data_IF_328966737476
#
_entry.id   IF_328966737476
#
_cell.length_a   1.000
_cell.length_b   1.000
_cell.length_c   1.000
_cell.angle_alpha   90.00
_cell.angle_beta   90.00
_cell.angle_gamma   90.00
#
_symmetry.space_group_name_H-M   'P 1'
#
loop_
_entity.id
_entity.type
_entity.pdbx_description
1 polymer ?
#
# COMPACT_ATOMS: atom_id res chain seq x y z
N UNK A 1 11.44 -35.60 -1.71
CA UNK A 1 11.61 -35.05 -3.29
C UNK A 1 12.75 -34.51 -2.83
N UNK A 2 14.13 -34.05 -3.82
CA UNK A 2 14.93 -33.47 -2.91
C UNK A 2 14.97 -32.44 -4.03
N UNK A 3 15.20 -30.92 -3.73
CA UNK A 3 15.82 -30.08 -4.48
C UNK A 3 16.13 -29.14 -3.97
N UNK A 4 17.69 -28.60 -3.81
CA UNK A 4 18.67 -28.03 -3.35
C UNK A 4 18.99 -27.90 -2.18
N UNK A 5 19.07 -29.68 -1.83
CA UNK A 5 20.04 -29.18 -0.76
C UNK A 5 19.74 -29.68 0.62
N UNK A 6 18.68 -28.76 0.70
CA UNK A 6 18.06 -28.83 2.76
C UNK A 6 17.17 -29.86 2.97
N UNK A 7 17.58 -30.76 3.68
CA UNK A 7 16.55 -31.62 4.74
C UNK A 7 15.71 -31.46 5.21
N UNK A 8 14.07 -31.39 4.32
CA UNK A 8 13.11 -31.16 4.85
C UNK A 8 12.33 -32.30 5.71
N UNK A 9 12.94 -32.30 6.71
CA UNK A 9 13.10 -33.28 7.84
C UNK A 9 12.16 -32.96 8.75
N UNK A 10 11.01 -33.86 8.48
CA UNK A 10 10.44 -34.56 9.13
C UNK A 10 9.13 -33.99 10.62
N UNK A 11 8.58 -32.68 10.67
CA UNK A 11 7.52 -31.90 11.28
C UNK A 11 6.21 -32.29 11.01
N UNK A 12 5.78 -33.57 11.13
CA UNK A 12 4.50 -33.23 11.48
C UNK A 12 3.44 -32.26 11.78
N UNK A 13 3.69 -30.80 11.09
CA UNK A 13 2.79 -30.16 11.94
C UNK A 13 1.56 -30.44 11.39
N UNK A 14 0.43 -30.29 12.17
CA UNK A 14 -1.14 -30.89 11.92
C UNK A 14 -1.68 -30.04 10.82
N UNK A 15 -2.01 -30.90 10.06
CA UNK A 15 -2.79 -30.29 8.60
C UNK A 15 -3.81 -29.87 9.29
N UNK A 16 -4.24 -28.48 9.69
CA UNK A 16 -5.57 -28.16 10.23
C UNK A 16 -5.04 -26.47 10.56
N UNK A 17 -5.92 -25.86 9.59
CA UNK A 17 -5.96 -24.41 9.74
C UNK A 17 -4.99 -23.85 8.77
N UNK A 18 -5.33 -23.13 8.06
CA UNK A 18 -4.57 -22.09 6.96
C UNK A 18 -3.71 -21.24 8.10
N UNK A 19 -2.06 -20.59 7.77
CA UNK A 19 -1.41 -19.59 8.46
C UNK A 19 -2.27 -18.02 8.35
N UNK A 20 -1.64 -17.51 9.14
CA UNK A 20 -2.16 -16.28 9.38
C UNK A 20 -1.62 -15.42 7.61
N UNK A 21 -0.45 -15.64 7.24
CA UNK A 21 -0.24 -14.94 6.07
C UNK A 21 -1.20 -15.58 4.89
N UNK A 22 -2.01 -16.89 5.07
CA UNK A 22 -2.55 -17.51 4.20
C UNK A 22 -4.37 -16.58 4.21
N UNK A 23 -4.33 -16.48 5.39
CA UNK A 23 -5.94 -15.72 5.57
C UNK A 23 -5.83 -14.38 5.38
N UNK A 24 -4.66 -14.08 5.91
CA UNK A 24 -4.61 -12.28 5.04
C UNK A 24 -4.67 -12.31 3.30
N UNK A 25 -3.70 -13.31 2.77
CA UNK A 25 -3.48 -13.44 1.58
C UNK A 25 -5.78 -13.42 0.77
N UNK A 26 -6.23 -14.55 1.29
CA UNK A 26 -7.44 -14.63 0.62
C UNK A 26 -8.30 -13.58 1.19
N UNK A 27 -8.27 -12.83 3.00
CA UNK A 27 -9.36 -12.25 2.49
C UNK A 27 -9.07 -10.35 1.77
N UNK A 28 -7.41 -10.22 1.48
CA UNK A 28 -7.23 -9.28 0.40
C UNK A 28 -7.70 -9.82 -0.57
N UNK A 29 -7.93 -10.69 -1.23
CA UNK A 29 -7.98 -10.98 -2.28
C UNK A 29 -9.66 -10.84 -2.63
N UNK A 30 -10.83 -11.29 -1.58
CA UNK A 30 -11.64 -11.46 -1.32
C UNK A 30 -12.38 -9.54 -1.28
N UNK A 31 -11.95 -8.70 -0.87
CA UNK A 31 -11.81 -7.56 -0.88
C UNK A 31 -11.72 -7.13 -2.46
N UNK A 32 -10.98 -7.22 -3.38
CA UNK A 32 -10.78 -6.98 -4.60
C UNK A 32 -12.40 -7.22 -5.31
N UNK A 33 -12.81 -7.87 -5.02
CA UNK A 33 -14.06 -8.52 -5.70
C UNK A 33 -15.18 -8.11 -4.76
N UNK A 34 -15.52 -7.43 -3.73
CA UNK A 34 -16.07 -6.51 -2.95
C UNK A 34 -17.36 -6.35 -3.37
N UNK A 35 -17.38 -5.92 -4.73
CA UNK A 35 -18.30 -5.42 -5.36
C UNK A 35 -18.56 -6.37 -6.71
N UNK A 36 -18.61 -7.46 -6.31
CA UNK A 36 -18.39 -8.41 -8.29
C UNK A 36 -19.69 -8.56 -8.66
N UNK A 37 -20.90 -7.84 -7.80
CA UNK A 37 -22.23 -8.26 -8.33
C UNK A 37 -23.04 -6.88 -8.41
N UNK A 38 -21.93 -5.85 -8.51
CA UNK A 38 -22.54 -4.57 -7.96
C UNK A 38 -22.05 -3.45 -9.54
N UNK A 39 -22.04 -3.63 -10.53
CA UNK A 39 -20.82 -3.04 -11.38
C UNK A 39 -21.44 -1.23 -11.05
N UNK A 40 -21.92 -0.97 -11.04
CA UNK A 40 -22.16 0.64 -10.52
C UNK A 40 -21.51 1.33 -9.37
N UNK A 41 -21.43 0.29 -8.50
CA UNK A 41 -20.47 0.78 -7.04
C UNK A 41 -18.87 -0.23 -7.52
N UNK A 42 -18.79 -0.94 -8.42
CA UNK A 42 -17.02 -0.78 -8.76
C UNK A 42 -16.72 0.13 -9.54
N UNK A 43 -17.72 0.93 -10.66
CA UNK A 43 -17.15 1.91 -11.43
C UNK A 43 -17.21 2.99 -10.52
N UNK A 44 -17.56 3.27 -9.22
CA UNK A 44 -17.81 4.10 -8.29
C UNK A 44 -16.40 3.98 -7.23
N UNK A 45 -16.19 3.05 -7.06
CA UNK A 45 -14.79 2.98 -6.30
C UNK A 45 -13.82 3.02 -7.21
N UNK A 46 -13.50 2.43 -8.27
CA UNK A 46 -12.45 2.83 -9.24
C UNK A 46 -12.38 4.59 -9.18
N UNK A 47 -13.62 4.89 -9.92
CA UNK A 47 -13.36 6.11 -9.68
C UNK A 47 -12.75 7.24 -8.50
N UNK A 48 -13.41 6.61 -7.31
CA UNK A 48 -13.12 6.83 -5.81
C UNK A 48 -11.31 6.94 -5.72
N UNK A 49 -10.66 6.14 -6.40
CA UNK A 49 -9.96 5.51 -5.81
C UNK A 49 -8.92 6.31 -6.63
N UNK A 50 -9.06 6.43 -8.12
CA UNK A 50 -8.30 7.42 -9.00
C UNK A 50 -8.27 8.78 -8.33
N UNK A 51 -9.37 9.10 -8.03
CA UNK A 51 -9.51 11.02 -6.97
C UNK A 51 -8.83 10.86 -6.22
N UNK A 52 -8.42 9.69 -5.15
CA UNK A 52 -7.78 9.71 -3.56
C UNK A 52 -6.54 9.92 -3.97
N UNK A 53 -6.33 9.26 -5.29
CA UNK A 53 -4.68 8.95 -5.42
C UNK A 53 -4.10 10.30 -6.04
N UNK A 54 -5.07 11.14 -7.38
CA UNK A 54 -4.66 12.62 -7.19
C UNK A 54 -4.69 13.19 -6.80
N UNK A 55 -5.72 13.32 -5.23
CA UNK A 55 -5.58 14.54 -4.50
C UNK A 55 -4.16 14.05 -3.71
N UNK A 56 -3.67 12.60 -3.04
CA UNK A 56 -2.46 12.25 -2.44
C UNK A 56 -1.64 13.21 -3.14
N UNK A 57 -1.45 13.01 -4.86
CA UNK A 57 -0.52 13.54 -5.48
C UNK A 57 -0.25 14.84 -5.31
N UNK A 58 -1.45 15.75 -5.06
CA UNK A 58 -1.82 17.49 -4.97
C UNK A 58 -1.13 17.57 -3.61
N UNK A 59 -1.52 16.97 -2.29
CA UNK A 59 -1.20 17.48 -1.20
C UNK A 59 0.17 17.15 -0.77
N UNK A 60 0.35 16.22 -1.36
CA UNK A 60 2.19 16.23 -1.30
C UNK A 60 2.89 16.55 -2.67
N UNK A 61 2.66 17.25 -3.29
CA UNK A 61 3.28 17.70 -4.70
C UNK A 61 5.02 18.14 -4.28
N UNK A 62 4.92 19.21 -3.20
CA UNK A 62 6.33 18.98 -2.50
C UNK A 62 7.19 18.43 -2.76
N UNK A 63 6.37 16.71 -1.71
CA UNK A 63 7.55 15.82 -1.81
C UNK A 63 7.82 14.70 -3.19
N UNK A 64 6.95 15.48 -3.90
CA UNK A 64 7.27 14.93 -5.44
C UNK A 64 8.34 15.76 -6.12
N UNK A 65 8.06 17.13 -5.72
CA UNK A 65 9.04 17.92 -6.91
C UNK A 65 10.23 17.57 -6.26
N UNK A 66 10.42 16.99 -4.58
CA UNK A 66 11.83 16.85 -4.15
C UNK A 66 12.77 15.71 -4.78
N UNK A 67 14.14 15.91 -5.23
CA UNK A 67 14.65 15.08 -6.29
C UNK A 67 15.20 14.11 -5.76
N UNK A 68 14.89 14.14 -3.88
CA UNK A 68 15.16 13.18 -3.18
C UNK A 68 14.14 12.10 -3.01
N UNK A 69 12.78 12.47 -3.20
CA UNK A 69 12.10 11.97 -3.08
C UNK A 69 11.21 11.16 -3.92
N UNK A 70 11.35 12.24 -5.09
CA UNK A 70 10.69 11.85 -6.38
C UNK A 70 10.58 10.53 -6.32
N UNK A 71 11.73 9.76 -6.97
CA UNK A 71 12.02 8.30 -6.83
C UNK A 71 10.45 7.08 -6.28
N UNK A 72 10.59 7.51 -5.08
CA UNK A 72 9.55 6.58 -4.10
C UNK A 72 8.33 7.75 -4.31
N UNK A 73 7.91 8.46 -4.04
CA UNK A 73 6.54 9.25 -4.33
C UNK A 73 5.96 8.48 -5.85
N UNK A 74 6.65 8.71 -6.87
CA UNK A 74 6.53 7.79 -8.51
C UNK A 74 6.14 6.73 -8.44
N UNK A 75 7.01 5.73 -7.57
CA UNK A 75 7.45 4.48 -7.25
C UNK A 75 5.23 4.23 -6.44
N UNK A 76 5.35 4.69 -5.26
CA UNK A 76 3.89 4.65 -4.72
C UNK A 76 2.91 5.18 -5.28
N UNK A 77 2.87 6.20 -5.99
CA UNK A 77 1.55 6.56 -7.06
C UNK A 77 1.53 5.33 -8.57
N UNK A 78 2.46 5.13 -9.04
CA UNK A 78 2.17 4.25 -10.47
C UNK A 78 1.75 2.68 -9.70
N UNK A 79 2.54 1.94 -8.54
CA UNK A 79 2.24 0.61 -8.16
C UNK A 79 1.05 0.40 -7.35
N UNK A 80 0.89 1.87 -6.54
CA UNK A 80 -0.19 1.41 -5.50
C UNK A 80 -1.47 1.84 -6.04
N UNK A 81 -1.30 3.21 -6.89
CA UNK A 81 -2.81 3.76 -7.47
C UNK A 81 -3.59 4.01 -8.78
N UNK A 82 -1.84 3.98 -9.56
CA UNK A 82 -1.75 4.31 -10.85
C UNK A 82 -1.58 3.78 -11.98
N UNK A 83 -2.04 2.22 -11.76
CA UNK A 83 -1.57 1.20 -12.90
C UNK A 83 -1.43 -0.20 -13.16
N UNK A 84 -0.64 -0.51 -11.57
CA UNK A 84 0.27 -1.82 -11.48
C UNK A 84 -0.99 -2.78 -11.38
N UNK A 85 -0.46 -4.15 -11.10
CA UNK A 85 -1.12 -5.23 -11.47
C UNK A 85 -1.16 -5.85 -9.98
N UNK A 86 -1.89 -5.34 -8.87
CA UNK A 86 -2.09 -5.67 -7.90
C UNK A 86 -2.92 -7.16 -7.68
N UNK A 87 -3.60 -7.63 -8.60
CA UNK A 87 -4.13 -8.92 -8.78
C UNK A 87 -2.75 -9.95 -9.37
N UNK A 88 -2.22 -9.58 -9.69
CA UNK A 88 -0.71 -10.48 -10.36
C UNK A 88 -0.13 -10.28 -8.99
N UNK A 89 0.40 -9.40 -8.13
CA UNK A 89 1.03 -9.79 -6.87
C UNK A 89 0.36 -10.51 -6.07
N UNK A 90 -0.77 -9.86 -5.87
CA UNK A 90 -1.70 -11.49 -4.63
C UNK A 90 -1.36 -12.51 -4.73
N UNK A 91 -1.42 -13.15 -6.39
CA UNK A 91 -1.21 -14.34 -7.04
C UNK A 91 0.22 -15.09 -7.13
N UNK A 92 0.83 -14.23 -7.33
CA UNK A 92 2.26 -14.25 -6.89
C UNK A 92 2.74 -14.49 -5.19
N UNK A 93 2.11 -13.94 -4.63
CA UNK A 93 2.36 -14.12 -3.16
C UNK A 93 1.63 -15.06 -2.32
N UNK A 94 0.50 -15.36 -3.12
CA UNK A 94 -0.38 -16.83 -2.57
C UNK A 94 0.62 -18.18 -3.55
N UNK A 95 1.79 -17.95 -4.67
CA UNK A 95 1.97 -19.31 -5.26
C UNK A 95 3.21 -19.54 -3.83
N UNK A 96 4.35 -18.03 -3.47
CA UNK A 96 4.98 -18.43 -2.76
C UNK A 96 4.98 -18.14 -1.22
N UNK A 97 3.92 -17.87 -1.04
CA UNK A 97 3.59 -17.82 0.88
C UNK A 97 4.47 -19.50 1.62
N UNK A 98 4.56 -20.62 1.22
CA UNK A 98 4.99 -21.85 1.73
C UNK A 98 6.44 -21.38 1.77
N UNK A 99 7.43 -20.63 0.73
CA UNK A 99 8.60 -20.21 0.24
C UNK A 99 8.70 -18.91 1.25
N UNK A 100 8.38 -18.40 1.83
CA UNK A 100 8.35 -16.94 2.19
C UNK A 100 8.22 -17.22 4.28
N UNK A 101 7.35 -18.45 4.13
CA UNK A 101 7.11 -19.06 5.55
C UNK A 101 7.72 -19.60 6.25
N UNK A 102 8.69 -20.10 5.49
CA UNK A 102 10.19 -21.20 5.63
C UNK A 102 11.03 -20.42 5.55
N UNK A 103 11.56 -19.19 4.77
CA UNK A 103 12.91 -18.54 4.48
C UNK A 103 13.26 -17.28 5.08
N UNK A 104 12.04 -16.54 5.22
CA UNK A 104 12.41 -14.90 5.85
C UNK A 104 12.43 -15.34 7.24
N UNK A 105 13.27 -14.00 7.52
CA UNK A 105 13.32 -13.79 8.93
C UNK A 105 11.85 -13.77 9.44
N UNK A 106 11.22 -13.94 10.46
CA UNK A 106 10.16 -13.59 11.55
C UNK A 106 10.08 -11.92 11.52
N UNK A 107 10.99 -10.86 11.87
CA UNK A 107 10.57 -9.43 11.23
C UNK A 107 10.29 -9.18 10.09
N UNK A 108 10.67 -10.15 9.03
CA UNK A 108 10.55 -9.75 7.53
C UNK A 108 9.45 -10.08 7.45
N UNK A 109 8.41 -11.36 7.95
CA UNK A 109 7.47 -12.04 7.59
C UNK A 109 6.32 -11.02 8.66
N UNK A 110 6.30 -11.12 9.17
CA UNK A 110 5.62 -10.12 10.18
C UNK A 110 5.71 -8.22 9.33
N UNK A 111 6.42 -8.02 9.24
CA UNK A 111 6.40 -6.81 8.47
C UNK A 111 5.43 -6.90 6.51
N UNK A 112 5.96 -7.84 5.93
CA UNK A 112 5.16 -8.44 5.23
C UNK A 112 3.68 -8.73 5.28
N UNK A 113 3.29 -9.36 6.08
CA UNK A 113 1.86 -9.21 6.80
C UNK A 113 0.95 -7.87 7.28
N UNK A 114 1.99 -6.96 7.72
CA UNK A 114 1.68 -5.52 8.21
C UNK A 114 0.61 -5.09 6.90
N UNK A 115 2.04 -5.18 6.02
CA UNK A 115 1.74 -4.71 4.39
C UNK A 115 0.33 -5.20 3.49
N UNK A 116 0.25 -6.63 3.93
CA UNK A 116 -1.08 -6.74 3.47
C UNK A 116 -2.09 -6.70 4.49
N UNK A 117 -2.32 -6.35 5.92
CA UNK A 117 -3.32 -5.54 6.33
C UNK A 117 -3.70 -4.15 6.21
N UNK A 118 -2.00 -3.33 5.88
CA UNK A 118 -2.51 -2.26 5.10
C UNK A 118 -3.41 -1.97 3.93
N UNK A 119 -2.91 -3.26 2.85
CA UNK A 119 -3.76 -3.31 1.61
C UNK A 119 -5.32 -3.62 2.29
N UNK A 120 -5.27 -4.57 2.74
CA UNK A 120 -7.40 -4.84 3.42
C UNK A 120 -7.61 -3.32 3.58
N UNK A 121 -7.12 -3.08 5.07
CA UNK A 121 -7.66 -1.58 5.54
C UNK A 121 -8.20 -0.90 4.65
N UNK A 122 -7.01 -0.85 3.68
CA UNK A 122 -6.99 0.41 2.63
C UNK A 122 -8.43 -0.07 1.59
N UNK A 123 -8.47 -1.26 0.99
CA UNK A 123 -9.87 -1.68 0.66
C UNK A 123 -11.14 -1.60 0.93
N UNK A 124 -11.12 -1.87 2.52
CA UNK A 124 -12.22 -1.95 3.17
C UNK A 124 -12.85 -0.44 3.55
N UNK A 125 -12.09 0.43 4.08
CA UNK A 125 -12.35 2.05 3.96
C UNK A 125 -13.16 2.38 2.55
N UNK A 126 -12.01 2.43 1.46
CA UNK A 126 -12.47 2.76 0.13
C UNK A 126 -14.09 2.19 -0.32
N UNK A 127 -13.97 0.78 0.24
CA UNK A 127 -15.47 0.35 -0.35
C UNK A 127 -16.62 1.51 0.74
N UNK A 128 -16.30 0.91 2.00
CA UNK A 128 -17.34 2.08 2.63
C UNK A 128 -17.45 3.46 2.26
N UNK A 129 -16.24 4.44 1.93
CA UNK A 129 -16.20 5.88 1.37
C UNK A 129 -17.14 5.65 0.08
N UNK A 130 -17.49 4.55 -0.98
CA UNK A 130 -17.37 3.92 -2.20
C UNK A 130 -19.29 4.40 -2.31
N UNK A 131 -19.90 3.24 -0.91
CA UNK A 131 -21.10 3.35 -0.96
C UNK A 131 -21.70 4.59 -0.21
N UNK A 132 -21.31 5.45 0.55
CA UNK A 132 -21.76 6.85 0.92
C UNK A 132 -21.12 7.70 -0.13
N UNK A 133 -21.30 7.72 -1.00
CA UNK A 133 -20.36 8.85 -2.01
C UNK A 133 -21.46 8.87 -3.03
N UNK A 134 -22.14 9.88 -2.77
CA UNK A 134 -23.27 10.93 -3.43
C UNK A 134 -23.17 10.63 -5.19
N UNK A 135 -23.60 10.42 -6.10
CA UNK A 135 -23.77 10.82 -7.27
C UNK A 135 -23.11 11.86 -8.05
N UNK A 136 -22.87 11.31 -9.41
CA UNK A 136 -21.87 12.28 -9.94
C UNK A 136 -20.20 12.42 -9.77
N UNK A 137 -19.50 13.97 -10.06
CA UNK A 137 -18.44 14.17 -10.17
C UNK A 137 -18.21 14.39 -8.85
N UNK A 138 -16.96 13.72 -8.19
CA UNK A 138 -16.23 13.47 -6.70
C UNK A 138 -15.80 14.80 -6.80
N UNK A 139 -16.00 15.41 -5.80
CA UNK A 139 -15.62 17.30 -5.13
C UNK A 139 -14.65 16.84 -3.73
N UNK A 140 -14.14 17.67 -3.25
CA UNK A 140 -13.31 17.36 -2.41
C UNK A 140 -14.75 18.03 -0.95
N UNK A 141 -15.53 18.23 -1.36
CA UNK A 141 -17.02 18.54 -0.28
C UNK A 141 -17.44 16.69 0.00
N UNK A 142 -18.21 16.64 -1.54
CA UNK A 142 -18.30 15.18 -1.62
C UNK A 142 -17.88 14.03 -0.91
N UNK A 143 -16.48 14.28 -1.47
CA UNK A 143 -15.42 13.29 -0.52
C UNK A 143 -15.47 13.17 0.83
N UNK A 144 -15.63 14.44 1.61
CA UNK A 144 -15.21 14.65 2.78
C UNK A 144 -16.56 14.20 3.31
N UNK A 145 -17.93 14.73 2.84
CA UNK A 145 -19.07 13.89 3.55
C UNK A 145 -19.18 12.51 3.50
N UNK A 146 -19.24 11.53 2.08
CA UNK A 146 -18.67 10.30 2.44
C UNK A 146 -17.51 9.49 3.14
N UNK A 147 -16.28 10.26 3.24
CA UNK A 147 -15.75 9.64 4.31
C UNK A 147 -15.94 10.09 5.90
N UNK A 148 -16.68 10.91 6.06
CA UNK A 148 -17.62 11.21 7.61
C UNK A 148 -18.34 10.35 7.84
N UNK A 149 -19.27 9.67 6.26
CA UNK A 149 -20.66 9.33 6.86
C UNK A 149 -20.08 7.54 6.89
N UNK A 150 -18.90 7.22 6.45
CA UNK A 150 -18.53 6.15 6.40
C UNK A 150 -17.84 5.78 8.06
N UNK A 151 -17.32 6.62 8.87
CA UNK A 151 -17.34 6.81 10.23
C UNK A 151 -16.19 5.80 10.60
N UNK A 152 -15.33 5.50 10.10
CA UNK A 152 -14.37 4.67 9.87
C UNK A 152 -12.90 5.36 10.49
N UNK A 153 -12.68 6.32 11.71
CA UNK A 153 -11.76 6.91 12.34
C UNK A 153 -10.82 6.60 12.20
N UNK A 154 -10.87 5.46 13.43
CA UNK A 154 -10.18 4.48 14.24
C UNK A 154 -9.37 4.01 13.02
N UNK A 155 -10.28 3.28 11.85
CA UNK A 155 -9.41 2.22 10.75
C UNK A 155 -8.46 3.63 9.94
N UNK A 156 -8.55 4.66 10.25
CA UNK A 156 -8.02 5.50 9.34
C UNK A 156 -6.67 5.75 10.14
N UNK A 157 -6.97 6.31 11.54
CA UNK A 157 -5.67 6.14 12.58
C UNK A 157 -4.31 4.94 12.43
N UNK A 158 -5.38 4.14 12.31
CA UNK A 158 -3.96 2.61 12.12
C UNK A 158 -3.93 2.85 11.01
N UNK A 159 -4.61 2.80 9.89
CA UNK A 159 -4.20 2.93 8.56
C UNK A 159 -2.95 3.97 8.67
N UNK A 160 -2.61 4.91 8.67
CA UNK A 160 -1.66 5.90 8.87
C UNK A 160 -0.45 5.49 9.52
N UNK A 161 -0.91 5.04 11.14
CA UNK A 161 0.38 4.08 12.24
C UNK A 161 0.80 3.12 11.31
N UNK A 162 0.05 1.98 10.33
CA UNK A 162 0.61 1.19 9.46
C UNK A 162 1.97 1.41 8.95
N UNK A 163 1.50 2.19 8.02
CA UNK A 163 2.20 2.85 6.55
C UNK A 163 3.39 3.92 7.38
N UNK A 164 3.53 4.05 8.29
CA UNK A 164 4.94 4.49 9.02
C UNK A 164 5.61 3.48 10.15
N UNK A 165 5.03 2.59 10.11
CA UNK A 165 5.65 1.47 10.91
C UNK A 165 6.36 0.51 10.03
N UNK A 166 5.99 -0.30 8.93
CA UNK A 166 6.30 -0.62 7.63
C UNK A 166 7.26 -0.09 6.91
N UNK A 167 7.49 1.61 6.32
CA UNK A 167 8.13 2.84 6.05
C UNK A 167 9.23 2.26 6.91
N UNK A 168 9.41 3.00 8.14
CA UNK A 168 10.69 2.68 8.76
C UNK A 168 11.18 1.25 9.01
N UNK A 169 10.57 0.25 9.01
CA UNK A 169 10.75 -1.28 8.72
C UNK A 169 11.89 -0.93 7.28
N UNK A 170 10.91 -0.87 6.13
CA UNK A 170 11.45 -0.87 4.61
C UNK A 170 13.04 0.26 4.98
N UNK A 171 12.84 1.45 5.18
CA UNK A 171 14.33 2.37 5.70
C UNK A 171 15.72 1.22 6.14
N UNK A 172 15.10 0.64 6.90
CA UNK A 172 16.17 0.00 7.83
C UNK A 172 16.95 -1.22 6.98
N UNK A 173 15.69 -1.82 6.03
CA UNK A 173 16.29 -3.15 5.58
C UNK A 173 16.99 -2.71 4.15
N UNK A 174 16.81 -1.36 3.35
CA UNK A 174 17.57 -1.04 2.35
C UNK A 174 18.90 -0.48 2.59
N UNK A 175 19.38 0.04 3.74
CA UNK A 175 20.38 0.01 4.81
C UNK A 175 21.14 -1.58 4.29
N UNK A 176 20.97 -2.61 4.46
CA UNK A 176 21.78 -3.83 4.39
C UNK A 176 21.94 -4.19 3.01
N UNK A 177 22.89 -4.14 2.54
CA UNK A 177 23.55 -4.19 1.07
C UNK A 177 23.68 -5.17 0.34
N UNK A 178 23.58 -6.39 1.12
CA UNK A 178 23.13 -7.83 1.45
C UNK A 178 21.72 -8.33 0.36
N UNK A 179 20.55 -7.59 1.26
CA UNK A 179 19.23 -7.74 0.78
C UNK A 179 19.14 -7.29 -0.98
N UNK A 180 19.92 -6.23 -1.46
CA UNK A 180 19.86 -5.62 -2.88
C UNK A 180 20.00 -6.83 -3.79
N UNK A 181 21.27 -7.26 -3.16
CA UNK A 181 21.97 -8.33 -3.96
C UNK A 181 21.43 -9.71 -4.37
N UNK A 182 20.47 -9.90 -3.38
CA UNK A 182 19.69 -11.28 -3.29
C UNK A 182 18.53 -10.96 -3.67
N UNK A 183 17.42 -10.05 -3.97
CA UNK A 183 16.89 -9.76 -4.64
C UNK A 183 17.14 -10.12 -6.00
N UNK A 184 17.87 -9.01 -6.43
CA UNK A 184 18.44 -8.96 -7.55
C UNK A 184 18.78 -10.17 -8.33
N UNK A 185 19.69 -11.43 -7.78
CA UNK A 185 19.92 -12.62 -7.99
C UNK A 185 18.54 -13.85 -8.08
N UNK A 186 17.18 -13.35 -7.19
CA UNK A 186 16.35 -13.62 -7.56
C UNK A 186 15.41 -13.86 -8.81
N UNK A 187 15.81 -12.70 -9.75
CA UNK A 187 15.08 -12.15 -10.80
C UNK A 187 15.01 -13.23 -11.63
N UNK A 188 15.81 -14.09 -12.21
CA UNK A 188 15.46 -15.25 -13.07
C UNK A 188 14.91 -16.14 -12.60
N UNK A 189 15.11 -17.13 -11.25
CA UNK A 189 14.40 -17.83 -10.94
C UNK A 189 12.78 -17.21 -10.17
N UNK A 190 12.51 -16.35 -10.12
CA UNK A 190 11.67 -15.75 -9.79
C UNK A 190 10.24 -15.75 -11.28
N UNK A 191 10.91 -15.36 -12.27
CA UNK A 191 10.33 -15.00 -13.65
C UNK A 191 10.22 -16.77 -14.03
N UNK A 192 11.19 -17.54 -13.95
CA UNK A 192 10.99 -19.05 -14.14
C UNK A 192 10.08 -19.87 -13.40
N UNK A 193 9.51 -19.59 -12.20
CA UNK A 193 8.95 -19.99 -11.27
C UNK A 193 7.44 -19.48 -11.42
N UNK A 194 7.46 -18.74 -12.21
CA UNK A 194 5.92 -17.49 -12.29
C UNK A 194 5.70 -16.59 -11.36
N UNK A 195 6.38 -16.08 -10.43
CA UNK A 195 5.85 -14.75 -9.55
C UNK A 195 7.25 -13.71 -9.76
N UNK A 196 7.11 -13.61 -11.01
CA UNK A 196 8.08 -12.38 -11.71
C UNK A 196 7.74 -10.89 -11.55
N UNK A 197 6.05 -10.70 -11.39
CA UNK A 197 5.47 -9.57 -10.86
C UNK A 197 5.56 -9.04 -9.26
N UNK A 198 5.53 -9.98 -8.46
CA UNK A 198 6.07 -9.91 -6.95
C UNK A 198 7.74 -9.05 -7.09
N UNK A 199 8.26 -9.90 -7.82
CA UNK A 199 9.99 -9.81 -8.02
C UNK A 199 10.34 -8.13 -8.16
N UNK A 200 9.56 -7.60 -9.72
CA UNK A 200 9.78 -6.22 -9.98
C UNK A 200 9.60 -5.31 -8.99
N UNK A 201 8.42 -5.90 -8.78
CA UNK A 201 8.15 -5.25 -7.38
C UNK A 201 9.00 -4.66 -6.45
N UNK A 202 9.20 -5.75 -5.60
CA UNK A 202 10.26 -5.91 -4.87
C UNK A 202 11.50 -5.19 -5.47
N UNK A 203 11.94 -4.80 -6.43
CA UNK A 203 13.15 -4.62 -6.67
C UNK A 203 13.16 -3.03 -6.89
N UNK A 204 11.79 -2.50 -8.15
CA UNK A 204 11.42 -1.12 -7.36
C UNK A 204 11.05 -0.50 -6.42
N UNK A 205 10.46 -1.33 -5.52
CA UNK A 205 10.25 -0.49 -4.61
C UNK A 205 11.78 -0.33 -3.46
N UNK A 206 12.68 -1.36 -3.31
CA UNK A 206 13.72 -1.14 -2.89
C UNK A 206 14.96 -0.17 -3.46
N UNK A 207 15.07 -0.17 -5.02
CA UNK A 207 15.72 1.30 -5.40
C UNK A 207 15.17 2.34 -5.01
N UNK A 208 13.43 2.23 -5.21
CA UNK A 208 12.76 3.73 -4.83
C UNK A 208 13.36 4.09 -3.14
N UNK A 209 13.23 3.45 -2.74
CA UNK A 209 13.53 3.99 -0.68
C UNK A 209 15.12 3.82 -0.70
N UNK A 210 15.88 3.25 -0.88
CA UNK A 210 17.12 3.69 -1.46
C UNK A 210 17.70 4.87 -1.51
N UNK A 211 17.08 5.24 -2.90
CA UNK A 211 17.31 6.95 -3.17
C UNK A 211 16.83 7.75 -1.87
N UNK A 212 16.36 7.60 -0.90
CA UNK A 212 15.87 8.59 -0.45
C UNK A 212 16.39 8.90 0.31
N UNK A 213 17.66 8.10 0.74
CA UNK A 213 19.30 8.67 1.62
C UNK A 213 18.08 8.05 3.39
N UNK A 214 17.16 7.87 3.56
CA UNK A 214 16.52 7.65 5.03
C UNK A 214 15.31 8.48 4.34
N UNK A 215 14.52 7.59 5.21
CA UNK A 215 12.62 7.65 4.41
C UNK A 215 11.85 8.19 5.97
N UNK A 216 12.99 9.00 6.86
CA UNK A 216 12.16 9.79 8.34
C UNK A 216 11.28 11.00 7.75
N UNK A 217 11.88 12.10 7.52
CA UNK A 217 11.32 13.40 6.70
C UNK A 217 9.81 12.81 6.08
N UNK A 218 10.47 12.30 5.16
CA UNK A 218 9.42 11.56 4.33
C UNK A 218 8.09 10.76 4.88
N UNK A 219 8.16 9.91 5.74
CA UNK A 219 7.28 9.30 6.65
C UNK A 219 6.47 9.86 7.59
N UNK A 220 7.37 11.19 8.06
CA UNK A 220 6.89 11.94 9.08
C UNK A 220 5.67 12.66 8.75
N UNK A 221 6.47 13.46 7.32
CA UNK A 221 5.52 14.48 6.74
C UNK A 221 4.10 13.72 6.27
N UNK A 222 4.36 12.84 5.46
CA UNK A 222 3.17 11.64 4.77
C UNK A 222 2.39 11.20 6.53
N UNK A 223 2.66 11.27 7.54
CA UNK A 223 2.06 10.64 9.03
C UNK A 223 1.19 12.02 9.39
N UNK A 224 1.93 12.77 9.83
CA UNK A 224 1.33 14.88 10.04
C UNK A 224 0.16 15.45 8.98
N UNK A 225 0.37 15.37 7.60
CA UNK A 225 -0.07 15.66 6.83
C UNK A 225 -1.59 15.13 6.55
N UNK A 226 -1.68 13.53 6.26
CA UNK A 226 -2.71 13.20 6.71
C UNK A 226 -3.72 12.83 7.63
N UNK A 227 -2.58 12.82 8.44
CA UNK A 227 -3.68 13.01 10.11
C UNK A 227 -4.21 14.35 10.59
N UNK A 228 -3.47 15.19 9.81
CA UNK A 228 -4.40 16.79 9.83
C UNK A 228 -5.22 17.03 9.05
N UNK A 229 -5.37 16.22 7.64
CA UNK A 229 -6.07 16.07 7.01
C UNK A 229 -7.59 15.22 6.92
N UNK A 230 -7.49 14.34 7.84
CA UNK A 230 -8.32 13.10 8.47
C UNK A 230 -9.05 14.29 9.56
N UNK A 231 -8.40 15.06 10.14
CA UNK A 231 -9.18 15.90 11.27
C UNK A 231 -9.69 16.44 10.72
N UNK A 232 -9.36 17.70 9.95
CA UNK A 232 -10.33 18.48 9.18
C UNK A 232 -11.08 18.00 8.41
N UNK A 233 -10.94 16.49 8.02
CA UNK A 233 -12.85 16.06 7.21
C UNK A 233 -13.58 16.23 8.80
N UNK A 234 -12.98 15.76 9.67
CA UNK A 234 -14.20 15.46 10.73
C UNK A 234 -14.73 16.79 11.59
N UNK A 235 -13.90 17.75 11.43
CA UNK A 235 -14.27 18.72 12.02
C UNK A 235 -15.08 19.91 10.94
N UNK A 236 -15.30 19.13 9.92
CA UNK A 236 -16.36 19.33 8.69
C UNK A 236 -15.74 20.98 8.14
N UNK A 237 -14.20 20.99 8.20
CA UNK A 237 -13.55 22.01 7.20
C UNK A 237 -13.68 22.13 5.74
N UNK A 238 -14.28 23.19 4.66
CA UNK A 238 -14.41 22.84 3.69
C UNK A 238 -13.00 22.64 2.90
N UNK A 239 -11.72 23.01 3.40
CA UNK A 239 -10.46 22.76 2.81
C UNK A 239 -9.84 21.65 3.83
N UNK A 240 -9.44 20.82 3.52
CA UNK A 240 -9.11 19.84 4.76
C UNK A 240 -7.97 19.45 3.92
N UNK A 241 -7.39 19.62 2.62
CA UNK A 241 -6.16 19.25 2.37
C UNK A 241 -5.15 20.37 2.04
N UNK A 242 -5.74 21.72 1.98
CA UNK A 242 -4.87 22.65 2.07
C UNK A 242 -4.77 23.50 0.74
N UNK A 243 -5.73 22.71 -0.43
CA UNK A 243 -5.82 23.24 -1.42
C UNK A 243 -5.85 24.64 -2.34
N UNK A 244 -6.58 25.47 -0.94
CA UNK A 244 -6.69 26.81 -1.45
C UNK A 244 -5.68 27.80 -1.13
N UNK A 245 -4.58 27.54 -0.09
CA UNK A 245 -3.49 28.03 0.19
C UNK A 245 -2.43 27.55 -1.11
N UNK A 246 -2.35 26.61 -1.20
CA UNK A 246 -1.59 25.91 -2.57
C UNK A 246 -1.51 27.57 -3.86
N UNK A 247 -3.30 27.51 -4.04
CA UNK A 247 -3.47 28.43 -4.69
C UNK A 247 -3.21 30.10 -4.95
N UNK A 248 -3.31 30.35 -3.84
CA UNK A 248 -2.48 31.55 -3.27
C UNK A 248 -1.09 31.74 -3.85
N UNK A 249 -0.34 30.77 -2.99
CA UNK A 249 1.22 30.97 -2.86
C UNK A 249 1.23 30.88 -4.64
N UNK A 250 0.62 30.06 -5.62
CA UNK A 250 1.09 29.92 -6.90
C UNK A 250 0.73 31.25 -7.75
N UNK A 251 0.33 32.26 -7.41
CA UNK A 251 -0.32 33.42 -7.73
C UNK A 251 0.16 34.24 -7.81
N UNK A 252 1.24 34.40 -6.79
CA UNK A 252 2.55 35.30 -5.79
C UNK A 252 3.69 34.96 -6.15
N UNK A 253 4.10 34.27 -7.00
CA UNK A 253 5.17 33.96 -7.60
C UNK A 253 5.17 33.92 -9.19
#
# INVERSE_FOLDING_TARGET
MKLFGVDLGGGRRARSEPSDLVRLLERNAKLRDVFEHEPELRARLATLQRWQSQRLLRSHADLRANPRYRAAVDFFFEELYGGGDPRGRDRDLQRVHRVMEALLPAQALQSLMLAIELEILSQDLDADVARELAPGAITVEKYAEAYRRAGRRRDRERQIALLDTIGSYLDQVVRKPIIRGLVRMSRSPAHAAGFGALQEFLERGLDAFEAMHGAGEFLDTLRERETLAMERIYAGSNDPFDFDVVRAKDRSA
#
